data_IF_650193208060
#
_entry.id   IF_650193208060
#
_cell.length_a   1.000
_cell.length_b   1.000
_cell.length_c   1.000
_cell.angle_alpha   90.00
_cell.angle_beta   90.00
_cell.angle_gamma   90.00
#
_symmetry.space_group_name_H-M   'P 1'
#
loop_
_entity.id
_entity.type
_entity.pdbx_description
1 polymer ?
#
# COMPACT_ATOMS: atom_id res chain seq x y z
N UNK A 1 -8.22 -6.48 22.75
CA UNK A 1 -8.15 -6.27 21.02
C UNK A 1 -6.94 -5.57 20.80
N UNK A 2 -5.60 -5.65 20.61
CA UNK A 2 -4.71 -5.22 20.56
C UNK A 2 -4.98 -3.85 19.70
N UNK A 3 -5.31 -2.61 20.32
CA UNK A 3 -5.09 -1.01 19.50
C UNK A 3 -3.45 -1.18 19.17
N UNK A 4 -3.32 -1.68 17.68
CA UNK A 4 -2.05 -1.55 17.06
C UNK A 4 -2.34 0.11 16.41
N UNK A 5 -1.84 0.59 17.38
CA UNK A 5 -1.40 1.99 16.82
C UNK A 5 -0.82 1.97 15.10
N UNK A 6 -1.38 2.63 14.24
CA UNK A 6 -1.16 2.50 12.91
C UNK A 6 0.32 3.12 13.20
N UNK A 7 1.31 2.50 12.36
CA UNK A 7 2.66 3.26 12.31
C UNK A 7 2.60 3.22 10.73
N UNK A 8 2.85 4.68 9.96
CA UNK A 8 3.35 4.64 8.63
C UNK A 8 4.23 3.62 8.16
N UNK A 9 3.85 3.14 7.01
CA UNK A 9 4.72 2.00 6.48
C UNK A 9 5.90 2.94 5.85
N UNK A 10 7.46 2.47 5.74
CA UNK A 10 8.17 3.27 5.17
C UNK A 10 7.67 2.44 3.45
N UNK A 11 8.58 3.36 2.18
CA UNK A 11 8.19 3.70 1.31
C UNK A 11 8.75 2.23 0.70
N UNK A 12 9.93 1.60 1.44
CA UNK A 12 10.26 0.63 0.53
C UNK A 12 9.13 -0.40 0.54
N UNK A 13 8.92 -0.51 1.96
CA UNK A 13 7.45 -1.79 2.24
C UNK A 13 6.17 -1.56 1.56
N UNK A 14 5.93 -0.30 0.97
CA UNK A 14 4.66 0.28 -0.05
C UNK A 14 5.14 -0.57 -1.31
N UNK A 15 6.22 0.02 -1.96
CA UNK A 15 6.77 -0.84 -2.97
C UNK A 15 6.89 -3.01 -2.86
N UNK A 16 7.53 -3.02 -1.84
CA UNK A 16 7.42 -4.70 -2.05
C UNK A 16 6.03 -4.98 -2.06
N UNK A 17 5.24 -4.45 -1.32
CA UNK A 17 3.77 -4.74 -0.89
C UNK A 17 2.64 -4.64 -2.64
N UNK A 18 3.51 -3.47 -3.29
CA UNK A 18 2.57 -3.88 -4.60
C UNK A 18 3.36 -4.59 -5.47
N UNK A 19 4.74 -4.86 -5.36
CA UNK A 19 5.43 -6.10 -6.07
C UNK A 19 4.86 -7.38 -5.95
N UNK A 20 4.13 -7.75 -4.58
CA UNK A 20 3.74 -8.85 -4.28
C UNK A 20 2.18 -9.07 -4.76
N UNK A 21 1.80 -7.98 -5.03
CA UNK A 21 0.21 -7.67 -5.36
C UNK A 21 0.17 -7.94 -6.69
N UNK A 22 1.21 -8.13 -7.57
CA UNK A 22 1.55 -8.03 -8.93
C UNK A 22 1.33 -6.54 -9.85
N UNK A 23 1.23 -5.63 -8.91
CA UNK A 23 0.74 -4.70 -9.11
C UNK A 23 1.78 -3.48 -10.46
N UNK A 24 1.63 -3.22 -11.20
CA UNK A 24 2.54 -2.60 -11.81
C UNK A 24 2.25 -0.94 -11.26
N UNK A 25 3.10 -0.07 -11.06
CA UNK A 25 3.37 1.41 -10.59
C UNK A 25 1.89 1.85 -10.95
N UNK A 26 1.54 2.05 -12.62
CA UNK A 26 0.48 2.29 -13.19
C UNK A 26 -1.01 2.08 -12.83
N UNK A 27 -1.07 0.53 -12.62
CA UNK A 27 -2.07 -0.41 -12.41
C UNK A 27 -2.42 -0.01 -10.65
N UNK A 28 -1.56 0.08 -9.65
CA UNK A 28 -1.61 0.84 -8.37
C UNK A 28 -1.71 2.33 -8.64
N UNK A 29 -1.90 2.93 -9.09
CA UNK A 29 -1.89 4.71 -9.13
C UNK A 29 -3.70 4.06 -9.89
N UNK A 30 -4.36 3.31 -11.03
CA UNK A 30 -5.44 3.33 -11.33
C UNK A 30 -6.48 2.81 -10.01
N UNK A 31 -6.17 1.80 -9.43
CA UNK A 31 -6.54 0.99 -8.38
C UNK A 31 -6.71 2.37 -7.09
N UNK A 32 -5.87 3.05 -6.99
CA UNK A 32 -6.20 4.27 -5.42
C UNK A 32 -6.57 5.55 -5.88
N UNK A 33 -6.73 5.77 -7.37
CA UNK A 33 -8.04 6.63 -7.80
C UNK A 33 -6.82 7.38 -8.24
N UNK A 34 -5.27 7.45 -8.21
CA UNK A 34 -4.36 8.67 -8.38
C UNK A 34 -3.60 8.87 -9.36
N UNK A 35 -2.99 10.09 -9.96
CA UNK A 35 -1.44 9.48 -10.84
C UNK A 35 -0.52 8.97 -10.22
N UNK A 36 0.27 8.28 -11.14
CA UNK A 36 1.22 7.52 -10.99
C UNK A 36 2.71 8.55 -10.20
N UNK A 37 3.01 10.01 -10.56
CA UNK A 37 4.14 10.65 -9.90
C UNK A 37 3.37 10.56 -8.06
N UNK A 38 2.00 10.48 -7.85
CA UNK A 38 1.34 10.88 -6.43
C UNK A 38 1.57 9.18 -5.90
N UNK A 39 1.51 8.48 -6.71
CA UNK A 39 1.80 6.67 -6.19
C UNK A 39 3.58 6.14 -5.66
N UNK A 40 4.22 7.20 -6.75
CA UNK A 40 5.71 6.92 -6.69
C UNK A 40 6.39 7.77 -5.17
N UNK A 41 5.61 8.99 -4.98
CA UNK A 41 6.12 9.79 -3.66
C UNK A 41 5.73 8.89 -2.77
N UNK A 42 4.41 7.81 -2.56
CA UNK A 42 4.28 6.73 -1.38
C UNK A 42 5.27 5.79 -1.29
N UNK A 43 5.77 5.47 -2.45
CA UNK A 43 7.00 4.58 -2.19
C UNK A 43 8.55 5.08 -2.51
N UNK A 44 8.46 6.44 -1.97
CA UNK A 44 9.84 7.42 -1.81
C UNK A 44 10.34 7.25 -0.53
N UNK A 45 11.78 7.64 0.13
CA UNK A 45 12.01 7.25 1.27
C UNK A 45 12.09 8.43 1.41
N UNK A 46 12.59 9.67 0.55
CA UNK A 46 13.06 10.73 0.81
C UNK A 46 11.68 12.10 1.69
N UNK A 47 12.14 13.11 1.97
CA UNK A 47 11.51 14.53 2.23
C UNK A 47 10.26 14.73 1.77
N UNK A 48 9.71 14.08 0.45
CA UNK A 48 8.92 14.79 -0.12
C UNK A 48 7.87 12.79 -0.02
N UNK A 49 8.04 12.02 0.81
CA UNK A 49 7.71 10.61 1.03
C UNK A 49 5.81 11.43 1.69
N UNK A 50 4.86 10.85 0.97
CA UNK A 50 3.60 10.96 1.25
C UNK A 50 3.51 9.07 1.80
N UNK A 51 2.74 9.67 3.00
CA UNK A 51 2.64 7.96 4.03
C UNK A 51 1.42 7.50 3.32
N UNK A 52 1.18 6.15 3.03
CA UNK A 52 0.14 5.83 3.33
C UNK A 52 -1.38 6.22 4.33
N UNK A 53 -2.47 5.72 4.18
CA UNK A 53 -3.32 5.70 5.42
C UNK A 53 -3.67 4.66 6.00
N UNK A 54 -4.17 4.29 6.91
CA UNK A 54 -4.21 3.24 7.61
C UNK A 54 -4.86 2.25 6.80
N UNK A 55 -6.01 2.87 6.49
CA UNK A 55 -7.15 2.26 5.24
C UNK A 55 -6.30 1.72 4.08
N UNK A 56 -6.09 2.46 3.50
CA UNK A 56 -4.64 2.21 2.20
C UNK A 56 -3.40 1.60 2.26
N UNK A 57 -3.00 1.24 3.09
CA UNK A 57 -2.12 0.32 3.25
C UNK A 57 -2.51 -1.16 3.69
N UNK A 58 -3.73 -1.15 4.72
CA UNK A 58 -4.35 -2.57 4.85
C UNK A 58 -5.05 -2.78 3.61
N UNK A 59 -5.90 -2.00 2.52
CA UNK A 59 -5.80 -2.43 1.53
C UNK A 59 -4.78 -3.17 0.35
N UNK A 60 -3.74 -2.27 0.31
CA UNK A 60 -2.06 -3.09 -0.30
C UNK A 60 -2.21 -4.47 0.41
N UNK A 61 -2.16 -4.60 1.88
CA UNK A 61 -1.48 -5.85 2.03
C UNK A 61 -2.70 -6.99 1.30
N UNK A 62 -4.20 -6.39 1.61
CA UNK A 62 -5.27 -7.53 1.23
C UNK A 62 -4.90 -7.88 -0.41
N UNK A 63 -4.45 -6.53 -0.88
CA UNK A 63 -4.08 -7.36 -2.67
C UNK A 63 -2.93 -8.10 -2.34
N UNK A 64 -1.96 -7.68 -1.95
CA UNK A 64 -0.73 -8.41 -1.76
C UNK A 64 -0.70 -9.77 -1.09
N UNK A 65 -2.26 -10.18 -0.27
CA UNK A 65 -2.20 -11.63 0.03
C UNK A 65 -1.39 -10.99 1.49
N UNK A 66 -0.56 -10.53 2.00
CA UNK A 66 -0.11 -10.24 3.22
C UNK A 66 -0.49 -10.01 4.53
N UNK A 67 -2.05 -9.76 4.50
CA UNK A 67 -2.42 -8.74 5.50
C UNK A 67 -2.91 -10.66 6.39
N UNK A 68 -2.23 -10.32 7.77
CA UNK A 68 -2.37 -11.62 8.44
C UNK A 68 -3.92 -12.19 9.37
N UNK A 69 -4.31 -11.00 8.93
CA UNK A 69 -5.80 -11.77 9.47
C UNK A 69 -7.08 -11.41 8.54
N UNK A 70 -6.52 -11.36 7.22
CA UNK A 70 -8.13 -11.05 6.14
C UNK A 70 -7.24 -11.46 4.83
N UNK A 71 -8.21 -11.83 4.00
CA UNK A 71 -7.92 -12.54 2.66
C UNK A 71 -8.85 -11.86 1.40
N UNK A 72 -8.23 -11.47 0.81
CA UNK A 72 -9.30 -10.64 -0.65
C UNK A 72 -10.24 -12.11 -1.05
N UNK A 73 -11.20 -12.28 -0.97
CA UNK A 73 -11.93 -13.13 -1.63
C UNK A 73 -12.62 -12.76 -2.55
N UNK A 74 -12.93 -13.11 -3.59
CA UNK A 74 -14.28 -12.55 -4.47
C UNK A 74 -15.70 -13.27 -4.25
N UNK A 75 -16.67 -12.18 -4.16
CA UNK A 75 -18.35 -12.87 -4.09
C UNK A 75 -19.27 -14.00 -5.21
#
# INVERSE_FOLDING_TARGET
MAEKSYVPPKGGEVRRLRELAGLSLKQAAEIYGITVPSWSKRESEGVSHIPLNPVEYTYLQLLADDHPELTLSKK
#
